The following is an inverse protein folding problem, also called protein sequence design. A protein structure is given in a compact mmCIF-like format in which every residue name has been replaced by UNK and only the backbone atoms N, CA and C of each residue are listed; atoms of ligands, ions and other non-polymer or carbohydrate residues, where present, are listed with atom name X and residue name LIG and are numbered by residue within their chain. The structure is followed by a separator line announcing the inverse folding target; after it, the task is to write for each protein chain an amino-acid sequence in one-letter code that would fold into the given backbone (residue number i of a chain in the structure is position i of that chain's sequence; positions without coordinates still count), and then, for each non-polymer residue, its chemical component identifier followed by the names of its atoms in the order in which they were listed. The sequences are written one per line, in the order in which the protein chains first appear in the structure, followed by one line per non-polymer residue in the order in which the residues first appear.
data_IF_174072325465
#
_entry.id   IF_174072325465
#
_cell.length_a   1.000
_cell.length_b   1.000
_cell.length_c   1.000
_cell.angle_alpha   90.00
_cell.angle_beta   90.00
_cell.angle_gamma   90.00
#
_symmetry.space_group_name_H-M   'P 1'
#
loop_
_entity.id
_entity.type
_entity.pdbx_description
1 polymer ?
#
# COMPACT_ATOMS: atom_id res chain seq x y z
N UNK A 1 0.76 -13.01 1.76
CA UNK A 1 1.39 -11.55 1.96
C UNK A 1 2.28 -12.13 3.13
N UNK A 2 3.23 -11.34 3.49
CA UNK A 2 4.00 -11.40 4.43
C UNK A 2 2.89 -10.73 5.41
N UNK A 3 2.34 -11.14 6.16
CA UNK A 3 1.38 -10.43 7.55
C UNK A 3 1.99 -9.05 7.69
N UNK A 4 0.99 -7.90 6.92
CA UNK A 4 1.21 -6.44 7.39
C UNK A 4 0.79 -6.43 9.38
N UNK A 5 1.71 -6.53 9.82
CA UNK A 5 1.76 -6.17 11.23
C UNK A 5 1.73 -4.56 11.36
N UNK A 6 1.05 -3.73 11.89
CA UNK A 6 1.09 -2.55 12.54
C UNK A 6 1.42 -2.71 14.04
N UNK A 7 2.12 -1.83 13.68
CA UNK A 7 3.05 -1.21 15.40
C UNK A 7 1.64 -0.97 16.19
N UNK A 8 2.15 -1.04 17.51
CA UNK A 8 0.94 -0.39 18.33
C UNK A 8 0.62 0.86 18.23
N UNK A 9 1.23 1.83 18.25
CA UNK A 9 1.38 2.87 17.55
C UNK A 9 0.39 3.12 16.35
N UNK A 10 0.69 2.35 15.51
CA UNK A 10 0.33 2.58 14.26
C UNK A 10 -1.00 2.07 14.18
N UNK A 11 -2.10 0.77 14.83
CA UNK A 11 -3.12 0.68 15.30
C UNK A 11 -3.88 1.45 15.75
N UNK A 12 -3.30 2.29 16.97
CA UNK A 12 -3.94 3.11 17.43
C UNK A 12 -4.56 4.06 17.33
N UNK A 13 -3.42 5.16 16.21
CA UNK A 13 -3.51 6.19 15.41
C UNK A 13 -4.59 5.28 14.43
N UNK A 14 -4.77 4.32 13.98
CA UNK A 14 -5.67 4.15 12.52
C UNK A 14 -7.06 3.83 13.59
N UNK A 15 -6.99 3.51 14.50
CA UNK A 15 -8.76 3.04 15.06
C UNK A 15 -9.23 4.64 15.72
N UNK A 16 -8.16 5.27 16.03
CA UNK A 16 -8.72 6.48 16.16
C UNK A 16 -9.34 7.02 15.23
N UNK A 17 -8.93 7.18 13.71
CA UNK A 17 -9.12 7.16 12.93
C UNK A 17 -10.36 6.75 12.34
N UNK A 18 -10.91 5.69 12.29
CA UNK A 18 -11.91 5.01 12.30
C UNK A 18 -13.09 5.70 13.14
N UNK A 19 -12.57 5.54 14.15
CA UNK A 19 -13.77 6.10 15.23
C UNK A 19 -14.16 7.71 14.86
N UNK A 20 -13.12 8.35 14.68
CA UNK A 20 -13.19 9.86 13.91
C UNK A 20 -14.23 9.84 12.68
N UNK A 21 -14.01 9.34 11.58
CA UNK A 21 -14.67 9.20 10.62
C UNK A 21 -16.16 8.36 10.70
N UNK A 22 -16.26 7.70 12.07
CA UNK A 22 -17.33 7.32 11.93
C UNK A 22 -18.54 8.15 12.81
N UNK A 23 -18.17 9.04 13.42
CA UNK A 23 -18.72 9.89 14.64
C UNK A 23 -18.68 11.41 13.29
N UNK A 24 -18.35 11.57 12.44
CA UNK A 24 -18.00 12.67 12.11
C UNK A 24 -19.27 12.54 10.64
N UNK A 25 -19.10 10.87 9.67
CA UNK A 25 -19.77 10.99 8.47
C UNK A 25 -21.09 10.75 8.55
N UNK A 26 -21.39 9.38 9.78
CA UNK A 26 -22.37 8.88 10.40
C UNK A 26 -23.06 9.35 11.19
N UNK A 27 -22.06 10.40 12.54
CA UNK A 27 -22.91 10.67 13.89
C UNK A 27 -22.86 9.76 14.65
N UNK A 28 -22.57 8.27 14.67
CA UNK A 28 -22.21 7.04 15.13
C UNK A 28 -21.05 7.23 16.40
N UNK A 29 -20.76 7.23 17.34
CA UNK A 29 -19.90 6.94 18.31
C UNK A 29 -19.53 5.13 18.24
N UNK A 30 -18.75 4.67 17.87
CA UNK A 30 -18.04 2.97 17.50
C UNK A 30 -17.37 2.90 18.41
N UNK A 31 -17.36 1.66 19.31
CA UNK A 31 -16.26 1.23 20.65
C UNK A 31 -14.60 1.24 20.14
N UNK A 32 -13.31 0.88 20.52
CA UNK A 32 -12.31 0.49 20.50
C UNK A 32 -12.49 -1.03 19.59
N UNK A 33 -13.24 -1.87 20.15
CA UNK A 33 -13.16 -3.29 19.74
C UNK A 33 -14.09 -3.28 18.50
N UNK A 34 -15.00 -2.48 18.01
CA UNK A 34 -15.93 -2.30 16.47
C UNK A 34 -14.69 -1.97 15.61
N UNK A 35 -13.99 -0.63 16.18
CA UNK A 35 -13.19 0.05 15.06
C UNK A 35 -11.71 -1.29 14.88
N UNK A 36 -11.53 -1.76 15.86
CA UNK A 36 -10.50 -2.76 15.59
C UNK A 36 -10.57 -3.95 14.83
N UNK A 37 -11.80 -4.15 15.12
CA UNK A 37 -12.74 -5.32 13.51
C UNK A 37 -13.01 -5.14 12.64
N UNK A 38 -12.99 -3.68 12.30
CA UNK A 38 -13.31 -2.93 11.03
C UNK A 38 -11.69 -2.97 10.39
N UNK A 39 -10.78 -2.45 11.34
CA UNK A 39 -9.03 -2.57 10.63
C UNK A 39 -8.81 -3.65 10.48
N UNK A 40 -9.12 -5.19 11.05
CA UNK A 40 -9.16 -6.13 10.65
C UNK A 40 -9.51 -6.57 9.60
N UNK A 41 -11.02 -6.77 9.29
CA UNK A 41 -11.69 -6.73 8.04
C UNK A 41 -10.95 -6.13 7.00
N UNK A 42 -10.75 -5.19 6.62
CA UNK A 42 -10.54 -4.45 5.67
C UNK A 42 -8.60 -4.21 5.46
N UNK A 43 -8.17 -4.96 6.68
CA UNK A 43 -6.75 -5.23 6.05
C UNK A 43 -6.39 -6.65 5.71
N UNK A 44 -7.56 -7.72 5.76
CA UNK A 44 -8.03 -9.05 5.04
C UNK A 44 -8.70 -8.89 3.83
N UNK A 45 -9.62 -8.21 3.62
CA UNK A 45 -10.53 -8.13 3.19
C UNK A 45 -9.88 -7.10 1.63
N UNK A 46 -9.42 -6.17 1.78
CA UNK A 46 -9.05 -5.01 0.80
C UNK A 46 -7.65 -4.66 1.07
N UNK A 47 -6.86 -4.81 2.14
CA UNK A 47 -5.50 -4.93 2.22
C UNK A 47 -4.66 -5.33 0.63
N UNK A 48 -5.08 -6.58 0.55
CA UNK A 48 -4.29 -7.71 -0.27
C UNK A 48 -4.58 -6.82 -2.05
N UNK A 49 -5.42 -5.99 -1.84
CA UNK A 49 -5.51 -5.27 -3.74
C UNK A 49 -5.03 -4.22 -3.50
N UNK A 50 -5.03 -3.15 -2.87
CA UNK A 50 -3.92 -2.23 -2.66
C UNK A 50 -2.34 -2.50 -2.59
N UNK A 51 -2.34 -3.38 -2.24
CA UNK A 51 -0.62 -4.00 -1.70
C UNK A 51 0.18 -4.02 -3.11
N UNK A 52 -0.89 -5.95 -4.06
CA UNK A 52 -0.47 -6.18 -5.13
C UNK A 52 -0.66 -4.54 -5.67
N UNK A 53 -1.84 -4.01 -6.08
CA UNK A 53 -1.69 -2.73 -6.83
C UNK A 53 -0.30 -2.03 -6.85
N UNK A 54 -0.16 -1.41 -5.86
CA UNK A 54 1.23 -0.98 -5.60
C UNK A 54 2.47 -1.60 -5.81
N UNK A 55 2.70 -2.47 -5.67
CA UNK A 55 3.57 -3.83 -6.30
C UNK A 55 3.78 -3.86 -7.61
N UNK A 56 3.02 -3.87 -8.29
CA UNK A 56 2.69 -3.74 -9.83
C UNK A 56 2.71 -2.36 -10.47
N UNK A 57 2.67 -1.05 -9.68
CA UNK A 57 3.30 -0.03 -9.96
C UNK A 57 4.59 0.59 -9.82
N UNK A 58 4.91 -0.30 -8.43
CA UNK A 58 7.11 -0.38 -8.45
C UNK A 58 7.48 -1.04 -9.00
N UNK A 59 6.85 -2.13 -10.00
CA UNK A 59 7.15 -2.88 -10.84
C UNK A 59 7.33 -2.30 -12.51
N UNK A 60 6.12 -1.62 -12.84
CA UNK A 60 6.15 -0.95 -13.62
C UNK A 60 7.56 -0.04 -13.95
N UNK A 61 7.44 0.93 -12.84
CA UNK A 61 8.58 2.00 -12.70
C UNK A 61 9.58 1.40 -12.90
N UNK A 62 10.03 0.04 -11.68
CA UNK A 62 11.29 0.06 -12.47
C UNK A 62 11.86 -0.38 -13.19
N UNK A 63 10.47 -1.24 -14.43
CA UNK A 63 10.64 -1.79 -16.25
C UNK A 63 11.32 -0.53 -16.52
N UNK A 64 10.43 0.34 -16.63
CA UNK A 64 10.65 1.73 -17.36
C UNK A 64 11.88 2.66 -17.00
N UNK A 65 12.63 2.31 -15.90
CA UNK A 65 14.30 2.66 -15.43
C UNK A 65 15.28 1.96 -16.06
N UNK A 66 14.75 0.44 -15.98
CA UNK A 66 16.06 -0.41 -16.60
C UNK A 66 15.67 -0.69 -18.52
N UNK A 67 14.73 -0.47 -19.20
CA UNK A 67 14.36 0.17 -20.36
C UNK A 67 15.28 1.30 -20.69
N UNK A 68 15.36 2.04 -20.03
CA UNK A 68 15.98 3.56 -19.86
C UNK A 68 17.82 3.48 -20.10
N UNK A 69 17.87 2.40 -18.80
CA UNK A 69 19.54 2.34 -19.06
C UNK A 69 19.72 1.25 -20.17
N UNK A 70 18.95 0.35 -20.68
CA UNK A 70 19.54 -0.25 -22.08
C UNK A 70 19.63 -0.15 -23.12
N UNK A 71 19.14 1.29 -23.53
CA UNK A 71 18.79 2.45 -24.54
C UNK A 71 19.72 2.96 -24.03
N UNK A 72 20.30 3.67 -23.15
CA UNK A 72 21.79 4.23 -22.73
C UNK A 72 22.84 3.27 -23.27
N UNK A 73 23.08 2.18 -22.87
CA UNK A 73 24.37 0.86 -23.25
C UNK A 73 24.24 0.39 -24.54
N UNK A 74 22.88 0.52 -25.11
CA UNK A 74 22.29 0.21 -26.62
C UNK A 74 23.58 1.40 -27.32
N UNK A 75 23.45 2.39 -27.18
CA UNK A 75 24.49 3.94 -27.69
C UNK A 75 25.50 3.83 -27.79
N UNK A 76 25.90 3.44 -26.79
CA UNK A 76 27.60 3.18 -26.39
C UNK A 76 28.06 2.31 -27.41
N UNK A 77 27.55 0.94 -27.53
CA UNK A 77 27.78 -0.16 -28.31
C UNK A 77 28.59 0.45 -30.02
N UNK A 78 29.83 -0.18 -30.64
CA UNK A 78 30.55 0.24 -31.34
C UNK A 78 30.36 -0.83 -32.47
N UNK A 79 29.88 -0.36 -33.61
CA UNK A 79 29.97 -1.46 -34.78
C UNK A 79 31.44 -2.66 -34.66
N UNK A 80 30.88 -3.57 -34.86
CA UNK A 80 32.59 -4.44 -35.34
C UNK A 80 31.69 -4.58 -37.24
N UNK A 81 33.32 -4.09 -37.20
CA UNK A 81 33.57 -4.92 -38.74
C UNK A 81 33.76 -5.96 -39.45
#
# INVERSE_FOLDING_TARGET
MKNIEFTKEQKEHIVHNIKHYFNKEFGEEIGQFDAEFLLEFFSTQIGPYFYNRGLQDAQAAAESQMDALKEALYTMEEPIL
#
